data_IF_380212496025
#
_entry.id   IF_380212496025
#
_cell.length_a   1.000
_cell.length_b   1.000
_cell.length_c   1.000
_cell.angle_alpha   90.00
_cell.angle_beta   90.00
_cell.angle_gamma   90.00
#
_symmetry.space_group_name_H-M   'P 1'
#
loop_
_entity.id
_entity.type
_entity.pdbx_description
1 polymer ?
#
# COMPACT_ATOMS: atom_id res chain seq x y z
N UNK A 1 16.65 36.74 -20.29
CA UNK A 1 17.13 37.10 -21.12
C UNK A 1 17.43 35.80 -22.27
N UNK A 2 17.14 35.41 -23.17
CA UNK A 2 17.52 33.85 -23.45
C UNK A 2 18.54 34.13 -24.33
N UNK A 3 19.93 34.26 -23.94
CA UNK A 3 21.05 34.37 -24.35
C UNK A 3 21.89 32.93 -25.13
N UNK A 4 21.91 32.83 -26.76
CA UNK A 4 22.35 32.07 -26.89
C UNK A 4 23.53 31.38 -26.48
N UNK A 5 23.77 29.93 -26.43
CA UNK A 5 25.08 29.39 -26.13
C UNK A 5 26.15 30.43 -26.13
N UNK A 6 26.56 30.28 -27.64
CA UNK A 6 27.78 30.44 -28.39
C UNK A 6 27.84 32.66 -27.53
N UNK A 7 26.97 33.24 -27.38
CA UNK A 7 26.92 34.30 -26.66
C UNK A 7 27.71 34.35 -24.86
N UNK A 8 26.86 33.66 -24.89
CA UNK A 8 27.65 33.39 -23.62
C UNK A 8 28.44 33.38 -22.99
N UNK A 9 29.47 32.31 -23.69
CA UNK A 9 31.10 31.86 -23.95
C UNK A 9 32.11 33.04 -24.23
N UNK A 10 31.52 33.89 -24.86
CA UNK A 10 32.07 35.37 -25.02
C UNK A 10 31.63 36.67 -24.13
N UNK A 11 30.73 36.51 -23.38
CA UNK A 11 30.63 37.28 -22.41
C UNK A 11 32.02 37.91 -21.39
N UNK A 12 32.40 38.51 -21.09
CA UNK A 12 32.97 39.38 -19.83
C UNK A 12 32.90 39.88 -18.64
N UNK A 13 32.48 39.32 -18.01
CA UNK A 13 31.83 40.07 -16.41
C UNK A 13 33.15 40.61 -15.73
N UNK A 14 31.90 42.07 -15.45
CA UNK A 14 32.42 42.94 -14.49
C UNK A 14 33.23 42.20 -13.28
N UNK A 15 34.34 42.37 -12.80
CA UNK A 15 34.86 41.67 -11.60
C UNK A 15 34.12 41.27 -10.36
N UNK A 16 33.52 42.95 -10.07
CA UNK A 16 33.08 43.22 -8.95
C UNK A 16 31.54 42.58 -8.77
N UNK A 17 31.40 41.73 -9.38
CA UNK A 17 29.92 40.77 -9.78
C UNK A 17 29.45 40.62 -8.60
N UNK A 18 28.60 40.37 -7.84
CA UNK A 18 28.39 39.95 -6.21
C UNK A 18 27.10 38.80 -6.53
N UNK A 19 26.34 39.17 -7.91
CA UNK A 19 25.21 38.14 -7.87
C UNK A 19 25.15 37.56 -9.24
N UNK A 20 24.82 36.57 -9.59
CA UNK A 20 24.83 35.72 -11.09
C UNK A 20 23.96 35.24 -11.37
N UNK A 21 23.06 34.79 -12.03
CA UNK A 21 22.26 33.89 -12.74
C UNK A 21 22.09 34.04 -13.84
N UNK A 22 21.98 32.28 -14.87
CA UNK A 22 22.06 31.77 -15.45
C UNK A 22 21.52 30.41 -16.15
N UNK A 23 20.17 30.63 -14.93
CA UNK A 23 19.28 29.40 -15.13
C UNK A 23 18.89 29.27 -16.72
N UNK A 24 18.47 27.89 -17.02
CA UNK A 24 17.78 27.95 -18.31
C UNK A 24 18.59 28.36 -19.39
N UNK A 25 20.05 28.20 -19.53
CA UNK A 25 20.86 28.87 -20.43
C UNK A 25 21.25 27.56 -21.61
N UNK A 26 21.51 26.71 -20.62
CA UNK A 26 21.44 25.20 -21.76
C UNK A 26 22.99 24.78 -21.76
N UNK A 27 23.43 25.63 -20.34
CA UNK A 27 25.59 25.94 -20.02
C UNK A 27 25.78 24.36 -19.72
N UNK A 28 26.64 24.45 -20.40
CA UNK A 28 27.65 22.66 -20.33
C UNK A 28 28.93 23.06 -19.27
N UNK A 29 29.39 24.28 -19.27
CA UNK A 29 30.38 24.80 -18.17
C UNK A 29 30.41 25.87 -17.21
N UNK A 30 31.29 26.06 -16.50
CA UNK A 30 31.15 27.55 -15.29
C UNK A 30 32.71 27.66 -15.16
N UNK A 31 33.69 27.28 -16.17
CA UNK A 31 34.79 27.79 -16.87
C UNK A 31 35.07 29.60 -16.83
N UNK A 32 34.06 29.74 -17.29
CA UNK A 32 33.49 31.64 -17.62
C UNK A 32 33.44 32.78 -16.30
N UNK A 33 33.13 31.23 -15.00
CA UNK A 33 33.03 32.31 -14.14
C UNK A 33 33.93 32.43 -12.95
N UNK A 34 35.19 31.28 -13.15
CA UNK A 34 36.11 31.25 -12.79
C UNK A 34 37.14 32.40 -11.60
N UNK A 35 36.78 33.65 -12.77
CA UNK A 35 37.53 34.95 -12.55
C UNK A 35 36.32 35.63 -11.47
N UNK A 36 35.40 35.49 -11.35
CA UNK A 36 34.79 36.11 -10.29
C UNK A 36 34.19 36.46 -9.07
N UNK A 37 36.06 36.37 -8.52
CA UNK A 37 36.06 36.23 -6.94
C UNK A 37 35.32 36.98 -5.75
N UNK A 38 34.59 37.59 -6.11
CA UNK A 38 33.69 38.39 -5.64
C UNK A 38 32.18 38.26 -5.09
N UNK A 39 31.77 36.70 -6.23
CA UNK A 39 30.80 36.42 -6.38
C UNK A 39 30.30 35.91 -5.10
N UNK A 40 29.34 36.38 -4.81
CA UNK A 40 28.26 35.71 -3.31
C UNK A 40 27.25 35.21 -3.99
N UNK A 41 26.29 35.14 -5.14
CA UNK A 41 25.14 33.94 -5.17
C UNK A 41 25.24 33.74 -6.85
N UNK A 42 25.45 32.60 -6.82
CA UNK A 42 25.34 31.83 -8.07
C UNK A 42 24.17 31.20 -8.74
N UNK A 43 24.03 31.33 -9.57
CA UNK A 43 22.41 30.14 -10.00
C UNK A 43 22.62 29.58 -11.25
N UNK A 44 22.96 28.84 -11.43
CA UNK A 44 22.90 28.38 -12.59
C UNK A 44 22.18 26.75 -12.82
N UNK A 45 20.68 27.12 -12.15
CA UNK A 45 19.79 26.00 -12.72
C UNK A 45 19.19 25.21 -14.02
N UNK A 46 18.93 24.52 -14.41
CA UNK A 46 18.08 24.08 -15.46
C UNK A 46 19.24 24.26 -17.03
N UNK A 47 20.26 23.67 -16.26
CA UNK A 47 21.62 23.47 -17.45
C UNK A 47 22.27 21.97 -17.49
N UNK A 48 23.25 22.22 -18.51
CA UNK A 48 24.07 20.47 -18.82
C UNK A 48 25.13 20.51 -18.15
N UNK A 49 25.33 21.34 -16.87
CA UNK A 49 26.79 21.38 -16.14
C UNK A 49 26.83 20.02 -15.87
N UNK A 50 27.81 18.94 -16.00
CA UNK A 50 28.48 18.40 -15.34
C UNK A 50 30.17 17.99 -14.53
N UNK A 51 30.09 19.14 -14.55
CA UNK A 51 31.41 19.49 -13.62
C UNK A 51 31.25 20.83 -13.51
N UNK A 52 32.04 20.92 -11.71
CA UNK A 52 31.64 22.39 -11.24
C UNK A 52 33.42 22.70 -10.82
N UNK A 53 34.40 22.25 -11.05
CA UNK A 53 35.44 22.31 -10.49
C UNK A 53 36.14 23.86 -10.52
N UNK A 54 35.52 24.21 -11.21
CA UNK A 54 36.15 25.55 -12.04
C UNK A 54 35.51 26.76 -10.96
N UNK A 55 34.57 26.38 -10.13
CA UNK A 55 34.38 27.40 -9.02
C UNK A 55 34.65 26.91 -7.54
N UNK A 56 36.43 26.65 -7.66
CA UNK A 56 37.14 26.56 -6.34
C UNK A 56 38.07 27.80 -5.66
N UNK A 57 37.95 29.07 -7.03
CA UNK A 57 38.10 30.09 -6.54
C UNK A 57 37.01 30.80 -6.42
N UNK A 58 35.76 30.80 -6.07
CA UNK A 58 34.63 31.46 -5.53
C UNK A 58 34.94 31.35 -4.13
N UNK A 59 35.69 31.30 -3.36
CA UNK A 59 35.38 31.28 -1.94
C UNK A 59 34.57 31.79 -1.24
N UNK A 60 34.05 33.04 -1.53
CA UNK A 60 33.01 34.17 -0.95
C UNK A 60 31.50 33.69 -1.02
N UNK A 61 31.21 32.67 -2.30
CA UNK A 61 30.20 32.14 -2.62
C UNK A 61 29.36 32.03 -1.62
N UNK A 62 28.39 31.92 -0.75
CA UNK A 62 27.50 32.18 -0.03
C UNK A 62 25.55 31.28 -0.33
N UNK A 63 25.41 31.85 -1.84
CA UNK A 63 24.16 31.07 -2.49
C UNK A 63 24.42 30.30 -3.84
N UNK A 64 24.81 28.86 -3.58
CA UNK A 64 25.24 28.18 -4.84
C UNK A 64 23.39 27.34 -5.16
N UNK A 65 23.06 28.03 -6.04
CA UNK A 65 21.91 26.83 -7.10
C UNK A 65 22.38 25.65 -8.43
N UNK A 66 22.57 25.32 -8.33
CA UNK A 66 23.02 24.27 -9.33
C UNK A 66 21.75 23.35 -9.98
N UNK A 67 20.79 23.05 -9.20
CA UNK A 67 19.66 22.65 -9.31
C UNK A 67 19.44 21.62 -10.68
N UNK A 68 19.06 20.69 -11.36
CA UNK A 68 18.68 20.18 -12.50
C UNK A 68 19.60 20.34 -13.29
N UNK A 69 21.18 19.84 -13.06
CA UNK A 69 21.91 19.11 -13.94
C UNK A 69 22.52 18.04 -13.96
N UNK A 70 23.87 18.01 -14.40
CA UNK A 70 24.51 16.30 -14.80
C UNK A 70 25.51 16.18 -13.54
N UNK A 71 25.71 17.10 -13.05
CA UNK A 71 26.82 17.10 -11.52
C UNK A 71 26.76 15.58 -10.73
N UNK A 72 28.12 15.00 -10.46
CA UNK A 72 28.48 13.92 -9.78
C UNK A 72 29.31 13.79 -9.06
N UNK A 73 30.22 14.86 -8.72
CA UNK A 73 31.23 15.28 -8.21
C UNK A 73 30.91 16.85 -7.73
N UNK A 74 31.00 16.75 -6.08
CA UNK A 74 30.71 18.11 -5.35
C UNK A 74 32.14 18.31 -4.22
N UNK A 75 33.03 17.30 -4.85
CA UNK A 75 34.41 17.96 -4.00
C UNK A 75 34.87 19.08 -3.87
N UNK A 76 34.65 20.11 -5.23
CA UNK A 76 34.76 21.62 -4.98
C UNK A 76 34.10 22.19 -3.82
N UNK A 77 33.31 22.14 -3.48
CA UNK A 77 32.65 22.67 -2.01
C UNK A 77 34.31 22.24 -0.74
N UNK A 78 34.86 21.96 -0.80
CA UNK A 78 35.57 21.85 0.22
C UNK A 78 36.81 23.49 0.31
N UNK A 79 36.50 24.38 -0.98
CA UNK A 79 37.08 25.73 -1.19
C UNK A 79 35.67 26.43 -1.20
N UNK A 80 34.40 26.44 -0.58
CA UNK A 80 33.23 27.19 -0.84
C UNK A 80 32.49 27.16 0.59
N UNK A 81 33.57 26.94 1.75
CA UNK A 81 33.05 26.75 3.19
C UNK A 81 32.24 27.97 3.73
N UNK A 82 31.58 28.86 3.33
CA UNK A 82 31.22 30.41 3.22
C UNK A 82 29.87 30.04 2.91
N UNK A 83 29.06 29.12 2.18
CA UNK A 83 27.63 28.46 1.90
C UNK A 83 27.02 28.61 3.46
N UNK A 84 25.73 29.43 2.79
CA UNK A 84 24.52 29.70 3.59
C UNK A 84 23.60 28.51 2.95
N UNK A 85 23.32 28.42 1.07
CA UNK A 85 22.72 27.71 0.92
C UNK A 85 23.20 27.08 -0.42
N UNK A 86 22.71 25.81 -0.50
CA UNK A 86 22.94 25.02 -1.67
C UNK A 86 22.08 24.21 -2.20
N UNK A 87 21.62 24.42 -3.41
CA UNK A 87 20.55 23.36 -3.98
C UNK A 87 21.02 22.63 -4.95
N UNK A 88 21.26 21.48 -4.91
CA UNK A 88 22.33 20.65 -5.90
C UNK A 88 21.18 19.46 -6.26
N UNK A 89 19.93 19.60 -6.20
CA UNK A 89 18.52 18.84 -6.46
C UNK A 89 18.69 18.60 -7.94
N UNK A 90 18.17 17.02 -7.99
CA UNK A 90 17.70 16.83 -9.42
C UNK A 90 19.35 16.74 -10.18
N UNK A 91 20.07 16.13 -9.74
CA UNK A 91 21.92 15.80 -10.29
C UNK A 91 22.26 14.21 -10.26
N UNK A 92 23.09 13.77 -10.37
CA UNK A 92 23.76 12.71 -9.90
C UNK A 92 24.69 12.63 -8.87
N UNK A 93 24.56 13.45 -7.69
CA UNK A 93 25.47 13.43 -6.83
C UNK A 93 24.88 11.64 -5.66
N UNK A 94 26.36 11.01 -5.44
CA UNK A 94 26.19 9.48 -4.93
C UNK A 94 26.84 10.40 -3.37
N UNK A 95 27.93 10.79 -3.75
CA UNK A 95 29.24 10.77 -2.67
C UNK A 95 29.22 12.50 -1.61
N UNK A 96 29.15 12.15 -0.58
CA UNK A 96 28.56 13.26 0.70
C UNK A 96 30.17 13.75 1.25
N UNK A 97 30.99 12.94 0.92
CA UNK A 97 32.71 12.82 1.65
C UNK A 97 33.06 14.11 2.40
N UNK A 98 32.53 15.40 1.02
CA UNK A 98 33.26 16.25 1.18
C UNK A 98 32.43 17.13 2.70
N UNK A 99 31.23 16.72 2.77
CA UNK A 99 30.89 17.02 4.60
C UNK A 99 31.13 16.75 5.55
N UNK A 100 31.96 15.39 5.53
CA UNK A 100 32.05 14.93 6.33
C UNK A 100 33.89 15.29 6.70
N UNK A 101 34.33 15.53 5.81
CA UNK A 101 35.95 16.33 5.34
C UNK A 101 35.92 17.66 5.87
N UNK A 102 35.16 18.53 6.38
CA UNK A 102 34.91 19.93 6.28
C UNK A 102 34.32 20.35 6.96
N UNK A 103 34.30 21.58 7.44
CA UNK A 103 33.10 22.39 8.31
C UNK A 103 32.68 23.44 7.90
N UNK A 104 31.25 23.74 7.38
CA UNK A 104 30.42 24.43 7.27
C UNK A 104 29.36 25.13 7.91
N UNK A 105 30.26 26.15 8.80
CA UNK A 105 29.81 26.67 10.03
C UNK A 105 28.36 27.71 9.39
N UNK A 106 28.50 28.18 8.50
CA UNK A 106 27.00 28.84 7.95
C UNK A 106 25.87 28.27 7.57
N UNK A 107 26.44 26.95 6.64
CA UNK A 107 25.42 26.31 5.89
C UNK A 107 23.52 26.24 6.87
N UNK A 108 22.80 26.74 6.20
CA UNK A 108 21.43 26.62 7.01
C UNK A 108 20.53 25.86 6.18
N UNK A 109 20.25 25.78 4.93
CA UNK A 109 20.04 25.60 3.61
C UNK A 109 20.70 24.14 3.05
N UNK A 110 20.70 23.25 2.95
CA UNK A 110 20.63 21.97 2.05
C UNK A 110 19.68 21.10 1.20
N UNK A 111 19.44 21.22 -0.01
CA UNK A 111 18.64 20.21 -1.05
C UNK A 111 19.52 19.73 -1.59
N UNK A 112 19.39 18.01 -1.58
CA UNK A 112 20.06 16.73 -2.15
C UNK A 112 19.04 16.20 -2.73
N UNK A 113 17.89 16.53 -3.13
CA UNK A 113 16.93 15.78 -3.28
C UNK A 113 16.79 15.24 -4.96
N UNK A 114 16.57 14.19 -5.05
CA UNK A 114 16.90 13.53 -6.68
C UNK A 114 18.13 13.35 -7.37
N UNK A 115 18.65 13.09 -6.17
CA UNK A 115 20.15 12.20 -6.55
C UNK A 115 20.30 10.83 -6.84
N UNK A 116 21.39 10.15 -6.16
CA UNK A 116 21.97 8.69 -6.45
C UNK A 116 22.05 8.96 -4.87
N UNK A 117 21.98 9.51 -3.84
CA UNK A 117 23.00 8.80 -2.46
C UNK A 117 21.97 7.95 -1.68
N UNK A 118 22.90 7.25 -0.69
CA UNK A 118 22.71 6.05 -0.53
C UNK A 118 22.93 6.12 0.97
N UNK A 119 23.67 6.50 1.66
CA UNK A 119 24.43 6.88 2.68
C UNK A 119 24.61 8.49 2.81
N UNK A 120 24.21 9.13 4.18
CA UNK A 120 24.25 10.17 4.84
C UNK A 120 25.10 10.12 6.40
N UNK A 121 25.72 8.96 6.19
CA UNK A 121 26.54 9.61 7.47
C UNK A 121 27.67 11.17 7.69
N UNK A 122 27.73 11.19 6.32
CA UNK A 122 28.50 12.06 6.44
C UNK A 122 28.08 13.89 7.00
N UNK A 123 26.86 13.54 6.44
CA UNK A 123 26.08 14.72 7.23
C UNK A 123 25.74 14.61 8.68
N UNK A 124 26.31 13.40 9.60
CA UNK A 124 25.58 13.35 10.93
C UNK A 124 25.92 14.35 11.78
N UNK A 125 27.02 15.10 11.46
CA UNK A 125 26.95 16.20 12.43
C UNK A 125 26.32 17.71 12.08
N UNK A 126 26.22 18.18 11.01
CA UNK A 126 24.94 18.85 10.69
C UNK A 126 23.71 18.83 11.32
N UNK A 127 23.22 17.66 10.90
CA UNK A 127 21.84 16.80 11.86
C UNK A 127 21.77 17.34 12.75
N UNK A 128 22.79 16.75 14.14
CA UNK A 128 22.98 16.90 14.86
C UNK A 128 23.34 18.28 15.46
N UNK A 129 23.93 19.08 15.21
CA UNK A 129 24.18 20.58 15.27
C UNK A 129 22.98 21.38 15.15
N UNK A 130 22.21 21.38 14.67
CA UNK A 130 21.20 22.49 14.60
C UNK A 130 21.05 23.85 13.56
N UNK A 131 22.81 23.67 12.81
CA UNK A 131 22.92 24.64 12.31
C UNK A 131 22.26 24.82 11.00
N UNK A 132 21.77 23.34 10.18
CA UNK A 132 21.54 22.98 9.10
C UNK A 132 20.01 23.45 9.40
N UNK A 133 18.40 24.55 9.01
CA UNK A 133 17.15 24.46 9.56
C UNK A 133 16.43 23.61 8.89
N UNK A 134 17.26 23.72 7.11
CA UNK A 134 16.30 22.51 6.10
C UNK A 134 17.25 21.88 5.24
N UNK A 135 16.99 20.53 5.66
CA UNK A 135 17.65 19.73 4.11
C UNK A 135 16.42 18.94 3.79
N UNK A 136 16.82 18.54 2.50
CA UNK A 136 15.57 17.82 1.37
C UNK A 136 16.88 16.95 0.95
N UNK A 137 16.48 15.71 1.22
CA UNK A 137 16.98 14.44 1.20
C UNK A 137 16.24 13.37 0.33
N UNK A 138 15.10 14.01 -0.03
CA UNK A 138 13.92 13.11 -1.22
C UNK A 138 14.22 12.79 -1.80
N UNK A 139 13.82 11.50 -2.24
CA UNK A 139 14.05 10.89 -3.93
C UNK A 139 15.35 10.49 -4.54
N UNK A 140 15.89 9.76 -3.15
CA UNK A 140 17.32 9.26 -3.32
C UNK A 140 17.51 7.38 -3.06
N UNK A 141 18.02 7.00 -2.48
CA UNK A 141 18.39 5.90 -2.66
C UNK A 141 18.45 5.21 -0.94
N UNK A 142 17.74 6.43 -0.21
CA UNK A 142 18.58 6.09 1.51
C UNK A 142 17.65 4.90 1.60
N UNK A 143 18.31 4.00 2.71
CA UNK A 143 17.82 2.66 3.25
C UNK A 143 18.11 2.81 4.29
N UNK A 144 18.79 3.15 5.04
CA UNK A 144 18.92 3.35 6.71
C UNK A 144 19.57 4.62 7.08
N UNK A 145 18.93 4.55 8.37
CA UNK A 145 19.36 6.26 8.79
C UNK A 145 19.35 6.17 10.26
N UNK A 146 19.53 4.48 11.06
CA UNK A 146 19.90 4.68 11.89
C UNK A 146 20.87 5.14 13.38
N UNK A 147 21.91 5.66 11.99
CA UNK A 147 22.94 6.41 12.61
C UNK A 147 23.09 7.81 12.67
N UNK A 148 21.83 8.26 12.69
CA UNK A 148 21.05 10.15 12.28
C UNK A 148 20.68 10.14 13.71
N UNK A 149 20.55 11.23 14.58
CA UNK A 149 19.75 12.18 15.22
C UNK A 149 19.51 13.53 14.55
N UNK A 150 18.16 13.80 15.12
CA UNK A 150 18.04 15.78 14.52
C UNK A 150 17.43 16.12 15.73
N UNK A 151 18.58 17.39 15.26
CA UNK A 151 18.71 18.44 16.45
C UNK A 151 17.14 19.47 16.04
N UNK A 152 16.49 20.18 17.61
CA UNK A 152 15.20 20.64 17.50
C UNK A 152 15.03 21.26 16.62
N UNK A 153 15.90 22.25 15.61
CA UNK A 153 15.70 23.39 14.87
C UNK A 153 15.95 22.94 13.37
N UNK A 154 16.37 21.56 12.76
CA UNK A 154 16.77 20.95 11.99
C UNK A 154 15.50 20.22 11.16
N UNK A 155 14.72 20.76 10.34
CA UNK A 155 13.93 19.92 9.31
C UNK A 155 14.54 19.51 8.58
N UNK A 156 13.90 17.86 7.93
CA UNK A 156 14.63 16.52 7.15
C UNK A 156 13.57 16.63 6.14
N UNK A 157 13.41 16.18 4.95
CA UNK A 157 12.64 15.72 3.98
C UNK A 157 13.44 14.63 3.53
N UNK A 158 12.36 13.21 3.34
CA UNK A 158 13.12 11.93 3.10
C UNK A 158 12.37 11.00 2.49
N UNK A 159 11.20 12.11 1.73
CA UNK A 159 10.11 11.16 0.91
C UNK A 159 11.43 10.40 -0.34
N UNK A 160 10.00 9.38 -0.19
CA UNK A 160 10.69 8.67 -1.94
C UNK A 160 12.01 8.29 -1.53
N UNK A 161 12.38 7.57 -0.55
CA UNK A 161 13.29 7.08 -0.39
C UNK A 161 13.12 5.51 -0.59
N UNK A 162 13.88 4.60 0.29
CA UNK A 162 14.02 2.80 0.74
C UNK A 162 14.13 3.03 1.96
N UNK A 163 13.68 3.55 3.20
CA UNK A 163 13.77 3.79 4.57
C UNK A 163 12.93 2.91 5.16
N UNK A 164 12.77 1.99 6.17
CA UNK A 164 12.30 1.15 6.96
C UNK A 164 12.34 1.19 8.72
N UNK A 165 13.22 2.24 8.81
CA UNK A 165 13.36 2.49 10.04
C UNK A 165 13.32 3.97 10.34
N UNK A 166 13.38 4.40 11.39
CA UNK A 166 12.66 6.03 11.73
C UNK A 166 13.10 6.34 13.31
N UNK A 167 13.34 5.10 13.85
CA UNK A 167 13.21 5.10 15.29
C UNK A 167 14.23 6.33 15.88
N UNK A 168 15.19 6.39 15.50
CA UNK A 168 15.99 7.54 15.90
C UNK A 168 15.77 8.97 15.22
N UNK A 169 15.21 9.28 14.70
CA UNK A 169 14.57 10.39 13.83
C UNK A 169 13.46 10.49 14.90
N UNK A 170 12.58 10.01 14.90
CA UNK A 170 11.10 9.92 16.10
C UNK A 170 11.14 9.91 17.57
N UNK A 171 12.50 9.93 17.98
CA UNK A 171 13.31 10.69 19.55
C UNK A 171 13.59 12.31 19.27
N UNK A 172 13.70 12.79 18.19
CA UNK A 172 13.33 14.47 18.15
C UNK A 172 12.65 14.79 18.04
N UNK A 173 11.95 15.51 18.73
CA UNK A 173 10.61 16.55 19.49
C UNK A 173 10.67 17.58 18.03
N UNK A 174 11.57 17.94 16.78
CA UNK A 174 10.68 18.56 16.22
C UNK A 174 11.04 17.92 14.49
N UNK A 175 10.98 16.32 14.73
CA UNK A 175 10.51 15.67 13.43
C UNK A 175 8.99 15.42 13.53
N UNK A 176 8.77 16.78 12.23
CA UNK A 176 7.25 16.32 11.55
C UNK A 176 7.01 15.35 10.78
N UNK A 177 6.66 14.27 10.96
CA UNK A 177 6.01 13.27 9.54
C UNK A 177 5.68 13.18 8.89
N UNK A 178 4.74 14.73 8.30
CA UNK A 178 4.99 15.13 6.89
C UNK A 178 6.04 15.21 5.97
N UNK A 179 7.45 15.29 6.85
CA UNK A 179 8.18 15.39 5.50
C UNK A 179 8.84 13.76 5.48
N UNK A 180 8.51 12.62 6.10
CA UNK A 180 8.53 11.53 5.78
C UNK A 180 7.96 11.02 4.34
N UNK A 181 6.68 10.94 3.64
CA UNK A 181 6.64 10.98 2.72
C UNK A 181 6.35 9.79 2.04
N UNK A 182 5.86 9.23 1.26
CA UNK A 182 5.80 8.07 0.34
C UNK A 182 7.23 7.18 0.50
N UNK A 183 7.38 6.08 0.77
CA UNK A 183 8.91 5.48 0.62
C UNK A 183 8.67 4.11 -0.50
N UNK A 184 9.93 3.95 -1.19
CA UNK A 184 10.00 3.03 -2.40
C UNK A 184 10.20 1.50 -1.93
N UNK A 185 9.39 0.83 -1.91
CA UNK A 185 9.89 -0.58 -2.10
C UNK A 185 10.75 -0.72 -2.80
N UNK A 186 12.00 -1.95 -1.53
CA UNK A 186 13.64 -2.23 -2.14
C UNK A 186 12.50 -3.72 -3.17
N UNK A 187 13.30 -3.17 -4.63
CA UNK A 187 13.36 -4.40 -4.94
C UNK A 187 14.23 -5.56 -5.48
N UNK A 188 14.45 -7.08 -5.72
CA UNK A 188 15.64 -8.16 -6.21
C UNK A 188 16.90 -7.66 -6.03
N UNK A 189 16.73 -5.94 -7.35
CA UNK A 189 18.06 -6.31 -7.93
C UNK A 189 18.68 -4.75 -6.69
N UNK A 190 18.04 -4.23 -6.04
CA UNK A 190 18.56 -2.47 -5.04
C UNK A 190 18.70 -3.74 -3.85
N UNK A 191 18.34 -4.87 -3.56
CA UNK A 191 18.84 -5.59 -2.25
C UNK A 191 19.72 -6.16 -2.98
N UNK A 192 20.03 -7.16 -3.95
CA UNK A 192 21.47 -7.71 -4.44
C UNK A 192 22.76 -6.50 -4.54
N UNK A 193 22.51 -5.14 -4.28
CA UNK A 193 23.26 -4.67 -4.85
C UNK A 193 24.02 -3.99 -3.77
N UNK A 194 23.03 -3.90 -2.19
CA UNK A 194 23.27 -3.88 -0.70
C UNK A 194 24.44 -4.84 -0.27
N UNK A 195 23.88 -6.52 -1.00
CA UNK A 195 25.09 -7.61 -0.13
C UNK A 195 26.34 -7.40 -0.38
N UNK A 196 26.46 -7.02 -2.21
CA UNK A 196 27.58 -7.02 -2.89
C UNK A 196 28.46 -5.91 -2.37
N UNK A 197 28.06 -4.52 -1.61
CA UNK A 197 29.19 -4.15 -1.36
C UNK A 197 29.70 -3.74 0.01
N UNK A 198 30.03 -5.11 0.60
CA UNK A 198 30.32 -5.99 2.02
C UNK A 198 29.59 -5.03 3.23
N UNK A 199 28.77 -4.07 3.24
CA UNK A 199 28.09 -3.76 4.60
C UNK A 199 27.19 -5.25 5.43
N UNK A 200 28.13 -6.14 5.94
CA UNK A 200 27.39 -7.20 6.68
C UNK A 200 25.86 -7.19 6.70
N UNK A 201 25.76 -8.25 6.24
CA UNK A 201 23.83 -8.10 6.30
C UNK A 201 23.90 -9.27 6.53
N UNK A 202 23.49 -10.19 7.77
CA UNK A 202 23.32 -11.16 7.84
C UNK A 202 21.74 -11.97 7.03
N UNK A 203 21.75 -12.22 5.73
CA UNK A 203 20.87 -12.52 4.79
C UNK A 203 19.61 -12.95 5.02
N UNK A 204 19.97 -14.15 6.06
CA UNK A 204 18.40 -14.32 6.36
C UNK A 204 17.46 -13.60 8.13
N UNK A 205 18.60 -13.48 8.88
CA UNK A 205 18.14 -12.27 9.97
C UNK A 205 17.99 -10.73 9.70
N UNK A 206 18.45 -10.39 8.64
CA UNK A 206 18.24 -9.23 8.28
C UNK A 206 16.70 -9.07 7.45
N UNK A 207 16.89 -9.86 6.45
CA UNK A 207 15.53 -10.13 5.68
C UNK A 207 14.60 -10.73 6.50
N UNK A 208 14.31 -11.25 7.84
CA UNK A 208 12.79 -11.57 8.53
C UNK A 208 13.08 -10.40 9.04
N UNK A 209 14.10 -9.94 9.71
CA UNK A 209 14.01 -8.36 10.52
C UNK A 209 13.33 -7.26 9.40
N UNK A 210 14.10 -7.26 8.84
CA UNK A 210 13.72 -6.65 7.34
C UNK A 210 12.14 -6.90 6.73
N UNK A 211 11.46 -8.31 6.83
CA UNK A 211 10.30 -8.65 6.93
C UNK A 211 9.61 -8.00 7.96
N UNK A 212 9.99 -8.34 8.99
CA UNK A 212 9.08 -7.56 10.29
C UNK A 212 8.80 -6.20 10.49
N UNK A 213 10.18 -5.80 10.36
CA UNK A 213 10.05 -4.31 10.08
C UNK A 213 9.35 -3.56 9.00
N UNK A 214 9.75 -3.72 7.65
CA UNK A 214 8.53 -3.66 6.72
C UNK A 214 6.98 -3.84 7.40
N UNK A 215 7.07 -5.08 7.90
CA UNK A 215 5.41 -5.37 7.88
C UNK A 215 5.17 -4.12 8.95
N UNK A 216 6.26 -3.69 10.20
CA UNK A 216 6.26 -2.68 10.77
C UNK A 216 5.80 -1.15 10.48
N UNK A 217 6.41 -1.19 9.68
CA UNK A 217 6.69 0.63 9.20
C UNK A 217 6.22 0.61 7.11
N UNK A 218 5.66 -0.66 7.05
CA UNK A 218 4.87 -0.37 5.75
C UNK A 218 3.41 0.39 6.16
N UNK A 219 3.16 0.15 7.60
CA UNK A 219 1.78 0.45 8.26
C UNK A 219 2.12 2.45 8.50
N UNK A 220 3.34 2.39 8.73
CA UNK A 220 3.78 3.71 8.67
C UNK A 220 3.51 4.70 7.56
N UNK A 221 4.09 4.11 6.24
CA UNK A 221 4.12 4.25 4.90
C UNK A 221 2.95 4.83 4.46
N UNK A 222 1.77 4.16 5.02
CA UNK A 222 0.56 4.06 4.34
C UNK A 222 -0.66 5.31 4.45
N UNK A 223 -0.42 6.00 5.99
CA UNK A 223 -0.89 7.22 6.36
C UNK A 223 -0.72 8.61 5.24
N UNK A 224 0.61 8.15 4.40
CA UNK A 224 0.72 9.39 3.32
C UNK A 224 0.22 8.78 2.00
N UNK A 225 0.09 7.78 1.79
CA UNK A 225 -1.22 7.81 0.69
C UNK A 225 -2.24 7.56 -0.01
N UNK A 226 -3.27 8.15 1.73
CA UNK A 226 -4.28 8.57 1.99
C UNK A 226 -4.21 9.77 1.21
N UNK A 227 -3.40 10.59 1.37
CA UNK A 227 -3.39 12.29 -0.17
C UNK A 227 -3.73 12.07 -0.89
N UNK A 228 -2.96 10.99 -1.49
CA UNK A 228 -3.02 10.71 -2.98
C UNK A 228 -4.08 9.73 -3.60
N UNK A 229 -5.07 9.73 -2.80
CA UNK A 229 -6.60 8.97 -3.10
C UNK A 229 -7.87 9.77 -3.02
N UNK A 230 -7.52 10.81 -2.75
CA UNK A 230 -8.57 12.07 -3.48
C UNK A 230 -8.95 12.08 -4.51
N UNK A 231 -7.72 11.53 -5.29
CA UNK A 231 -8.54 11.50 -6.98
C UNK A 231 -9.10 10.71 -7.70
N UNK A 232 -9.16 9.33 -7.32
CA UNK A 232 -9.57 8.14 -7.82
C UNK A 232 -10.62 7.28 -6.82
N UNK A 233 -11.96 7.13 -7.38
CA UNK A 233 -12.87 5.75 -6.95
C UNK A 233 -12.61 5.51 -5.66
N UNK A 234 -13.04 5.35 -4.74
CA UNK A 234 -13.67 5.29 -3.28
C UNK A 234 -14.40 6.48 -2.83
N UNK A 235 -15.70 6.29 -2.28
CA UNK A 235 -15.97 7.30 -1.64
C UNK A 235 -16.37 7.48 -0.54
N UNK A 236 -15.81 8.32 0.67
CA UNK A 236 -16.22 8.67 1.82
C UNK A 236 -15.12 7.28 3.10
N UNK A 237 -13.14 7.38 2.69
CA UNK A 237 -13.20 6.66 3.71
C UNK A 237 -12.37 8.12 4.49
N UNK A 238 -12.45 7.59 5.67
CA UNK A 238 -12.18 8.43 6.71
C UNK A 238 -10.60 8.65 7.55
N UNK A 239 -9.85 9.33 8.37
CA UNK A 239 -8.71 9.38 8.15
C UNK A 239 -8.03 8.49 9.03
N UNK A 240 -8.91 7.48 9.71
CA UNK A 240 -8.54 6.63 10.68
C UNK A 240 -8.66 4.85 9.78
N UNK A 241 -8.54 5.10 8.38
CA UNK A 241 -8.50 4.00 7.44
C UNK A 241 -7.28 3.04 7.05
N UNK A 242 -6.76 2.34 7.43
CA UNK A 242 -5.45 1.51 6.90
C UNK A 242 -5.69 0.73 5.64
N UNK A 243 -5.11 1.13 4.22
CA UNK A 243 -5.72 0.55 2.90
C UNK A 243 -4.05 0.53 2.16
N UNK A 244 -4.43 -1.09 2.04
CA UNK A 244 -3.11 -1.86 1.16
C UNK A 244 -3.48 -3.09 0.01
N UNK A 245 -3.06 -2.41 -1.21
CA UNK A 245 -3.25 -2.66 -2.49
C UNK A 245 -2.39 -3.69 -3.13
N UNK A 246 -2.24 -4.91 -3.85
CA UNK A 246 -1.33 -5.42 -4.34
C UNK A 246 0.11 -5.87 -3.24
N UNK A 247 -0.46 -6.41 -2.23
CA UNK A 247 1.08 -6.07 -1.11
C UNK A 247 1.15 -7.78 -0.64
N UNK A 248 1.63 -8.48 -1.30
CA UNK A 248 2.10 -10.18 -0.65
C UNK A 248 2.88 -10.24 0.88
N UNK A 249 3.30 -9.51 1.41
CA UNK A 249 4.42 -8.99 2.27
C UNK A 249 3.56 -8.75 3.74
N UNK A 250 2.27 -8.21 3.56
CA UNK A 250 1.36 -8.32 4.52
C UNK A 250 0.77 -10.01 4.97
N UNK A 251 1.25 -10.48 6.07
CA UNK A 251 0.88 -11.58 6.87
C UNK A 251 -0.39 -11.44 7.37
N UNK A 252 -0.38 -10.23 8.79
CA UNK A 252 -1.54 -10.46 9.21
C UNK A 252 -1.52 -8.87 9.91
N UNK A 253 -2.73 -8.52 10.26
CA UNK A 253 -2.93 -7.42 11.05
C UNK A 253 -2.33 -7.03 12.32
N UNK A 254 -1.28 -8.03 13.15
CA UNK A 254 -1.06 -7.84 14.90
C UNK A 254 -0.10 -6.55 15.03
N UNK A 255 0.51 -6.12 14.26
CA UNK A 255 1.30 -4.83 13.87
C UNK A 255 0.33 -3.67 14.02
N UNK A 256 -0.79 -3.62 13.96
CA UNK A 256 -1.87 -2.94 13.76
C UNK A 256 -2.63 -2.49 15.16
N UNK A 257 -2.05 -3.60 16.10
CA UNK A 257 -2.90 -3.70 17.69
C UNK A 257 -2.58 -2.17 18.37
N UNK A 258 -2.08 -1.56 17.92
CA UNK A 258 -1.46 -0.16 19.08
C UNK A 258 -1.72 1.52 18.21
N UNK A 259 -2.90 0.73 17.45
CA UNK A 259 -2.86 2.11 16.56
C UNK A 259 -4.34 2.13 16.18
N UNK A 260 -4.68 3.46 16.22
CA UNK A 260 -6.10 4.09 16.57
C UNK A 260 -6.83 3.45 15.28
N UNK A 261 -6.69 2.85 14.62
CA UNK A 261 -7.64 2.62 13.17
C UNK A 261 -8.73 2.33 13.54
N UNK A 262 -9.73 2.09 12.67
CA UNK A 262 -11.10 1.81 12.98
C UNK A 262 -11.74 1.25 11.53
N UNK A 263 -10.95 1.42 10.38
CA UNK A 263 -11.00 0.55 9.36
C UNK A 263 -10.27 0.34 8.51
N UNK A 264 -10.04 -0.94 7.95
CA UNK A 264 -9.27 -1.78 6.98
C UNK A 264 -9.46 -2.03 5.80
N UNK A 265 -8.75 -2.06 4.71
CA UNK A 265 -8.98 -2.24 3.23
C UNK A 265 -7.93 -2.91 2.75
N UNK A 266 -8.12 -4.56 2.26
CA UNK A 266 -7.23 -4.91 1.49
C UNK A 266 -7.43 -5.39 0.42
N UNK A 267 -6.92 -5.03 -0.64
CA UNK A 267 -6.93 -5.54 -2.10
C UNK A 267 -5.69 -6.71 -2.94
N UNK A 268 -6.18 -7.63 -3.23
CA UNK A 268 -4.71 -7.94 -4.06
C UNK A 268 -3.59 -8.42 -2.87
N UNK A 269 -3.84 -9.08 -1.74
CA UNK A 269 -3.20 -9.18 -0.45
C UNK A 269 -3.17 -11.10 -0.42
N UNK A 270 -2.29 -11.74 -1.27
CA UNK A 270 -2.48 -13.31 -1.49
C UNK A 270 -1.60 -14.13 -0.02
N UNK A 271 -0.69 -13.23 0.40
CA UNK A 271 -0.12 -13.82 1.54
C UNK A 271 -1.06 -13.50 3.10
N UNK A 272 -1.95 -12.65 2.94
CA UNK A 272 -2.89 -12.10 4.13
C UNK A 272 -3.31 -13.63 5.10
N UNK A 273 -3.31 -13.31 6.24
CA UNK A 273 -4.01 -14.53 6.97
C UNK A 273 -4.47 -13.74 8.35
N UNK A 274 -5.85 -14.36 8.81
CA UNK A 274 -6.40 -14.14 9.87
C UNK A 274 -5.56 -14.60 11.13
N UNK A 275 -5.10 -13.74 12.43
CA UNK A 275 -4.46 -14.58 13.29
C UNK A 275 -4.20 -13.54 14.36
N UNK A 276 -5.09 -14.46 15.64
CA UNK A 276 -4.53 -13.58 16.85
C UNK A 276 -4.69 -12.07 17.21
N UNK A 277 -6.06 -11.45 16.76
CA UNK A 277 -6.39 -10.16 16.48
C UNK A 277 -6.61 -9.34 18.01
N UNK A 278 -6.44 -8.79 18.43
CA UNK A 278 -6.76 -7.78 19.30
C UNK A 278 -7.20 -5.96 18.65
N UNK A 279 -7.76 -6.03 17.86
CA UNK A 279 -8.25 -4.87 16.67
C UNK A 279 -9.91 -4.38 17.44
N UNK A 280 -9.58 -2.78 17.79
CA UNK A 280 -10.78 -1.96 17.99
C UNK A 280 -11.24 -1.76 16.24
N UNK A 281 -11.22 -2.33 15.46
CA UNK A 281 -11.76 -2.22 13.98
C UNK A 281 -13.22 -2.61 13.86
N UNK A 282 -13.43 -1.75 13.42
CA UNK A 282 -15.25 -1.17 13.16
C UNK A 282 -15.38 -1.60 11.41
N UNK A 283 -15.02 -1.71 10.96
CA UNK A 283 -15.19 -1.90 9.59
C UNK A 283 -13.61 -2.55 8.64
N UNK A 284 -13.79 -3.89 8.24
CA UNK A 284 -12.61 -4.38 7.59
C UNK A 284 -13.57 -4.96 5.79
N UNK A 285 -12.44 -4.63 5.07
CA UNK A 285 -12.36 -5.18 3.85
C UNK A 285 -11.07 -5.67 3.21
N UNK A 286 -11.45 -7.15 2.77
CA UNK A 286 -10.67 -7.87 2.37
C UNK A 286 -10.96 -8.69 0.68
N UNK A 287 -10.58 -8.23 -0.57
CA UNK A 287 -10.95 -8.51 -1.38
C UNK A 287 -9.86 -9.19 -2.46
N UNK A 288 -9.91 -9.88 -3.10
CA UNK A 288 -8.94 -10.60 -4.23
C UNK A 288 -7.91 -11.36 -3.79
N UNK A 289 -7.79 -11.22 -2.45
CA UNK A 289 -6.52 -11.69 -2.00
C UNK A 289 -6.22 -13.85 -1.23
N UNK A 290 -7.72 -14.27 -2.50
CA UNK A 290 -7.08 -15.95 -2.30
C UNK A 290 -7.05 -16.52 -0.69
N UNK A 291 -8.21 -15.60 -0.29
CA UNK A 291 -8.08 -16.05 1.58
C UNK A 291 -9.23 -17.79 1.35
N UNK A 292 -8.84 -18.25 1.66
CA UNK A 292 -9.41 -19.98 1.71
C UNK A 292 -10.09 -19.60 3.43
N UNK A 293 -9.27 -19.46 4.50
CA UNK A 293 -9.59 -19.55 5.67
C UNK A 293 -9.85 -18.01 6.43
N UNK A 294 -10.86 -18.15 7.50
CA UNK A 294 -11.11 -16.80 8.25
C UNK A 294 -10.68 -17.22 9.36
N UNK A 295 -10.33 -17.76 9.90
CA UNK A 295 -9.79 -18.57 11.53
C UNK A 295 -9.04 -17.43 12.13
N UNK A 296 -9.38 -17.02 13.30
CA UNK A 296 -8.93 -15.74 13.97
C UNK A 296 -9.77 -14.43 13.92
N UNK A 297 -10.74 -14.41 12.60
CA UNK A 297 -11.66 -13.31 12.27
C UNK A 297 -12.14 -12.91 14.11
N UNK A 298 -12.75 -14.19 14.68
CA UNK A 298 -13.56 -14.41 15.69
C UNK A 298 -13.40 -13.36 16.74
N UNK A 299 -11.75 -12.91 17.17
CA UNK A 299 -11.56 -11.96 17.65
C UNK A 299 -11.51 -10.19 17.43
N UNK A 300 -12.24 -10.19 16.28
CA UNK A 300 -12.79 -9.06 15.99
C UNK A 300 -13.85 -8.10 16.18
N UNK A 301 -14.49 -8.34 17.60
CA UNK A 301 -15.87 -8.49 17.79
C UNK A 301 -16.54 -7.15 17.65
N UNK A 302 -15.15 -5.69 17.64
CA UNK A 302 -16.47 -4.27 17.38
C UNK A 302 -16.65 -4.53 15.81
N UNK A 303 -16.22 -5.59 14.98
CA UNK A 303 -16.68 -5.16 13.73
C UNK A 303 -18.37 -5.19 13.22
N UNK A 304 -18.67 -3.59 12.47
CA UNK A 304 -20.01 -3.57 11.87
C UNK A 304 -20.15 -3.86 10.59
N UNK A 305 -18.99 -3.55 9.47
CA UNK A 305 -19.09 -4.05 8.09
C UNK A 305 -17.79 -4.81 7.61
N UNK A 306 -18.28 -5.73 7.24
CA UNK A 306 -17.20 -7.03 6.54
C UNK A 306 -17.69 -7.07 5.24
N UNK A 307 -16.00 -6.82 4.54
CA UNK A 307 -16.39 -7.38 3.26
C UNK A 307 -15.34 -8.50 2.84
N UNK A 308 -15.57 -9.60 2.57
CA UNK A 308 -14.52 -10.75 2.10
C UNK A 308 -14.81 -10.93 0.74
N UNK A 309 -15.13 -10.29 -0.23
CA UNK A 309 -15.52 -10.47 -1.21
C UNK A 309 -14.85 -11.53 -2.36
N UNK A 310 -14.70 -11.75 -3.48
CA UNK A 310 -13.78 -12.03 -4.05
C UNK A 310 -12.41 -12.71 -3.50
N UNK A 311 -13.14 -14.02 -2.95
CA UNK A 311 -11.92 -14.72 -2.45
C UNK A 311 -12.18 -16.68 -2.64
N UNK A 312 -11.41 -17.09 -1.72
CA UNK A 312 -11.92 -18.60 -1.78
C UNK A 312 -12.29 -19.46 -0.98
N UNK A 313 -13.13 -18.37 -0.03
CA UNK A 313 -13.64 -18.75 1.67
C UNK A 313 -14.76 -20.00 1.14
N UNK A 314 -14.59 -21.22 2.28
CA UNK A 314 -15.67 -22.31 2.02
C UNK A 314 -16.41 -22.27 3.15
N UNK A 315 -15.67 -22.28 4.57
CA UNK A 315 -16.28 -22.05 5.60
C UNK A 315 -16.23 -20.48 6.41
N UNK A 316 -17.31 -20.44 6.81
CA UNK A 316 -18.33 -19.02 7.79
C UNK A 316 -18.29 -18.92 8.84
N UNK A 317 -18.08 -20.33 9.78
CA UNK A 317 -18.48 -20.89 10.80
C UNK A 317 -18.38 -19.92 11.68
N UNK A 318 -16.89 -18.84 11.98
CA UNK A 318 -16.44 -18.35 12.89
C UNK A 318 -16.96 -16.77 12.90
N UNK A 319 -17.64 -16.71 12.20
CA UNK A 319 -18.41 -15.31 12.01
C UNK A 319 -19.84 -15.06 12.76
N UNK A 320 -19.92 -16.49 13.20
CA UNK A 320 -21.27 -16.33 14.43
C UNK A 320 -20.95 -15.80 15.61
N UNK A 321 -19.35 -15.50 15.48
CA UNK A 321 -19.36 -14.66 16.95
C UNK A 321 -19.21 -13.61 16.90
N UNK A 322 -18.79 -13.05 15.81
CA UNK A 322 -19.56 -11.20 15.33
C UNK A 322 -20.36 -10.64 15.14
N UNK A 323 -20.93 -11.01 16.36
CA UNK A 323 -23.02 -10.42 16.41
C UNK A 323 -23.29 -9.08 16.21
N UNK A 324 -21.88 -8.28 16.55
CA UNK A 324 -22.04 -6.53 15.86
C UNK A 324 -22.03 -6.55 14.41
N UNK A 325 -21.85 -7.25 13.57
CA UNK A 325 -22.50 -6.95 12.42
C UNK A 325 -23.55 -6.47 11.76
N UNK A 326 -23.18 -5.83 10.90
CA UNK A 326 -24.58 -4.56 9.93
C UNK A 326 -24.29 -5.04 8.98
N UNK A 327 -23.30 -5.30 7.81
CA UNK A 327 -23.62 -4.98 6.62
C UNK A 327 -22.10 -6.23 6.62
N UNK A 328 -22.68 -7.51 5.64
CA UNK A 328 -21.43 -8.38 5.22
C UNK A 328 -21.74 -9.00 3.63
N UNK A 329 -20.37 -8.62 2.72
CA UNK A 329 -20.33 -9.25 1.69
C UNK A 329 -19.21 -10.12 1.34
N UNK A 330 -19.92 -11.36 0.96
CA UNK A 330 -18.95 -12.69 0.86
C UNK A 330 -19.50 -13.27 -0.82
N UNK A 331 -19.37 -12.02 -1.63
CA UNK A 331 -19.65 -12.26 -2.56
C UNK A 331 -18.52 -12.88 -3.65
N UNK A 332 -18.68 -13.84 -4.29
CA UNK A 332 -17.96 -14.40 -4.97
C UNK A 332 -16.81 -15.50 -4.50
N UNK A 333 -17.09 -16.47 -3.27
CA UNK A 333 -16.45 -17.16 -3.00
C UNK A 333 -16.77 -18.43 -2.90
N UNK A 334 -16.26 -19.23 -2.09
CA UNK A 334 -16.56 -21.02 -2.13
C UNK A 334 -17.68 -21.94 -1.13
N UNK A 335 -18.63 -20.88 -0.53
CA UNK A 335 -19.06 -21.22 0.44
C UNK A 335 -20.51 -22.16 -0.08
N UNK A 336 -20.46 -23.40 0.55
CA UNK A 336 -21.41 -24.75 0.64
C UNK A 336 -22.86 -24.19 1.56
N UNK A 337 -22.44 -24.05 2.69
CA UNK A 337 -23.17 -24.01 3.45
C UNK A 337 -23.41 -22.87 4.62
N UNK A 338 -24.13 -22.41 5.25
CA UNK A 338 -24.68 -21.24 5.97
C UNK A 338 -24.63 -21.68 7.68
N UNK A 339 -24.69 -23.07 7.68
CA UNK A 339 -24.65 -23.55 9.26
C UNK A 339 -25.68 -22.71 10.39
N UNK A 340 -26.77 -22.01 10.23
CA UNK A 340 -27.39 -20.86 10.78
C UNK A 340 -26.15 -20.02 11.59
N UNK A 341 -24.96 -19.95 10.79
CA UNK A 341 -24.00 -18.51 11.21
C UNK A 341 -25.04 -17.53 11.64
N UNK A 342 -25.42 -17.13 10.62
CA UNK A 342 -26.56 -15.93 10.87
C UNK A 342 -27.68 -15.47 11.48
N UNK A 343 -28.04 -16.68 12.26
CA UNK A 343 -29.66 -16.66 13.12
C UNK A 343 -29.48 -15.76 14.61
N UNK A 344 -28.37 -15.62 15.17
CA UNK A 344 -27.99 -14.36 16.20
C UNK A 344 -27.48 -13.37 15.74
N UNK A 345 -27.25 -13.01 14.41
CA UNK A 345 -26.69 -11.62 14.16
C UNK A 345 -28.04 -10.30 13.82
N UNK A 346 -28.72 -10.33 15.23
CA UNK A 346 -29.24 -9.50 15.49
C UNK A 346 -29.58 -8.06 14.35
N UNK A 347 -28.56 -7.56 14.26
CA UNK A 347 -27.88 -6.10 13.94
C UNK A 347 -27.49 -6.23 12.27
N UNK A 348 -27.76 -7.44 11.65
CA UNK A 348 -27.06 -7.87 10.79
C UNK A 348 -28.60 -7.40 9.60
N UNK A 349 -28.36 -5.88 8.72
CA UNK A 349 -29.49 -5.13 7.88
C UNK A 349 -28.55 -5.27 6.47
N UNK A 350 -27.80 -5.69 6.11
CA UNK A 350 -27.13 -6.39 4.64
C UNK A 350 -26.47 -7.59 4.54
N UNK A 351 -26.54 -8.39 3.78
CA UNK A 351 -26.02 -9.84 3.57
C UNK A 351 -25.89 -10.10 2.02
N UNK A 352 -24.83 -10.27 1.52
CA UNK A 352 -24.38 -10.29 0.11
C UNK A 352 -23.85 -11.70 0.23
N UNK A 353 -24.53 -12.75 -0.17
CA UNK A 353 -23.88 -14.39 -0.68
C UNK A 353 -23.63 -14.35 -2.17
N UNK A 354 -23.57 -13.54 -2.90
CA UNK A 354 -24.25 -13.85 -4.25
C UNK A 354 -22.73 -14.58 -5.06
N UNK A 355 -22.97 -15.33 -5.98
CA UNK A 355 -21.69 -15.89 -6.95
C UNK A 355 -21.04 -17.02 -5.93
N UNK A 356 -21.44 -17.39 -4.82
CA UNK A 356 -21.00 -18.51 -3.97
C UNK A 356 -21.80 -20.05 -4.61
N UNK A 357 -21.76 -21.55 -3.58
CA UNK A 357 -22.15 -22.28 -4.14
C UNK A 357 -23.70 -23.04 -3.00
N UNK A 358 -24.16 -22.19 -2.26
CA UNK A 358 -24.86 -22.78 -1.86
C UNK A 358 -25.99 -23.36 -2.03
N UNK A 359 -26.30 -24.49 -0.67
CA UNK A 359 -27.51 -25.83 -0.83
C UNK A 359 -28.62 -25.10 0.40
N UNK A 360 -27.96 -24.88 1.18
CA UNK A 360 -28.61 -24.44 2.87
C UNK A 360 -29.68 -23.09 2.33
N UNK A 361 -30.49 -22.70 1.55
CA UNK A 361 -30.66 -21.36 1.83
C UNK A 361 -31.73 -21.58 2.38
N UNK A 362 -32.38 -22.03 3.00
CA UNK A 362 -33.48 -21.58 3.64
C UNK A 362 -33.52 -21.17 5.25
N UNK A 363 -32.04 -21.24 5.44
CA UNK A 363 -31.86 -20.97 6.99
C UNK A 363 -30.79 -19.53 7.01
N UNK A 364 -31.33 -18.75 5.92
CA UNK A 364 -30.99 -17.45 5.75
C UNK A 364 -32.05 -16.68 5.99
N UNK A 365 -31.49 -15.24 6.77
CA UNK A 365 -32.89 -13.97 6.77
C UNK A 365 -33.55 -13.65 5.74
N UNK A 366 -34.53 -13.34 6.05
CA UNK A 366 -35.66 -13.40 4.93
C UNK A 366 -34.96 -12.30 3.73
N UNK A 367 -34.42 -10.78 4.41
CA UNK A 367 -33.81 -9.51 3.12
C UNK A 367 -32.40 -10.15 2.88
N UNK A 368 -31.86 -11.11 3.03
CA UNK A 368 -30.50 -11.65 2.05
C UNK A 368 -31.00 -12.42 1.15
N UNK A 369 -32.40 -12.71 1.06
CA UNK A 369 -32.96 -13.92 -0.14
C UNK A 369 -33.42 -12.67 -1.06
N UNK A 370 -33.30 -11.26 -1.23
CA UNK A 370 -33.68 -10.31 -2.10
C UNK A 370 -32.62 -10.22 -3.43
N UNK A 371 -31.44 -10.69 -3.56
CA UNK A 371 -30.27 -10.95 -3.93
C UNK A 371 -31.57 -12.11 -5.56
N UNK A 372 -31.17 -11.33 -6.96
CA UNK A 372 -31.34 -12.23 -8.35
C UNK A 372 -30.81 -13.50 -8.27
N UNK A 373 -29.75 -13.31 -7.59
CA UNK A 373 -28.83 -14.85 -8.15
C UNK A 373 -29.33 -15.79 -6.55
N UNK A 374 -29.65 -15.74 -5.76
CA UNK A 374 -29.62 -16.28 -4.53
C UNK A 374 -30.78 -17.08 -5.28
N UNK A 375 -32.36 -16.67 -6.05
CA UNK A 375 -33.03 -17.38 -6.09
C UNK A 375 -32.53 -18.47 -7.47
N UNK A 376 -31.84 -18.13 -8.01
CA UNK A 376 -31.37 -18.77 -9.29
C UNK A 376 -30.31 -20.01 -8.21
N UNK A 377 -29.59 -19.77 -7.59
CA UNK A 377 -29.19 -20.67 -6.92
C UNK A 377 -29.95 -21.93 -5.99
N UNK A 378 -30.78 -21.86 -5.69
CA UNK A 378 -32.23 -21.93 -5.58
C UNK A 378 -32.77 -23.14 -6.52
N UNK A 379 -33.10 -22.14 -7.72
CA UNK A 379 -33.74 -23.06 -9.40
C UNK A 379 -32.63 -24.57 -9.58
N UNK A 380 -31.27 -23.96 -9.36
CA UNK A 380 -30.00 -24.85 -9.72
C UNK A 380 -30.06 -26.09 -8.39
N UNK A 381 -30.20 -25.83 -7.13
CA UNK A 381 -30.19 -26.69 -6.54
C UNK A 381 -31.21 -27.59 -6.21
N UNK A 382 -32.68 -27.25 -6.69
CA UNK A 382 -33.78 -27.90 -6.80
C UNK A 382 -33.96 -28.81 -8.29
N UNK A 383 -33.67 -28.05 -9.10
CA UNK A 383 -33.22 -28.89 -10.67
C UNK A 383 -31.85 -30.34 -10.64
N UNK A 384 -31.52 -29.71 -9.41
CA UNK A 384 -30.11 -31.16 -8.84
C UNK A 384 -30.73 -32.16 -8.01
N UNK A 385 -31.65 -31.65 -7.16
CA UNK A 385 -32.80 -32.58 -6.24
C UNK A 385 -33.60 -33.58 -7.20
N UNK A 386 -34.00 -32.98 -8.21
CA UNK A 386 -35.23 -33.50 -8.60
C UNK A 386 -33.97 -34.47 -9.69
N UNK A 387 -33.04 -34.21 -10.21
CA UNK A 387 -32.36 -35.30 -11.04
C UNK A 387 -31.84 -36.43 -10.57
N UNK A 388 -31.40 -36.07 -8.83
CA UNK A 388 -31.00 -37.13 -8.03
C UNK A 388 -31.71 -38.01 -8.04
N UNK A 389 -33.78 -37.20 -7.51
CA UNK A 389 -34.45 -38.36 -6.88
C UNK A 389 -34.71 -38.95 -8.47
N UNK A 390 -35.14 -38.33 -9.43
CA UNK A 390 -34.76 -39.10 -10.71
C UNK A 390 -33.91 -40.48 -10.78
N UNK A 391 -32.65 -40.11 -10.87
CA UNK A 391 -31.53 -41.21 -10.79
C UNK A 391 -31.74 -42.48 -9.67
N UNK A 392 -32.66 -41.67 -8.13
CA UNK A 392 -32.81 -43.07 -7.43
C UNK A 392 -33.90 -43.55 -7.64
N UNK A 393 -34.67 -42.94 -8.66
CA UNK A 393 -35.93 -43.56 -8.95
C UNK A 393 -35.75 -44.25 -9.91
N UNK A 394 -34.90 -44.08 -11.37
CA UNK A 394 -34.18 -45.48 -11.99
C UNK A 394 -33.44 -46.24 -11.55
N UNK A 395 -33.26 -46.21 -10.57
CA UNK A 395 -32.17 -47.46 -9.95
C UNK A 395 -33.00 -48.43 -9.15
N UNK A 396 -34.22 -48.16 -8.33
CA UNK A 396 -35.06 -48.95 -7.88
C UNK A 396 -35.51 -49.35 -9.07
N UNK A 397 -34.79 -50.41 -9.61
CA UNK A 397 -35.56 -51.67 -10.27
C UNK A 397 -35.63 -52.87 -9.25
N UNK A 398 -37.24 -52.76 -9.67
CA UNK A 398 -37.67 -53.85 -8.60
C UNK A 398 -37.40 -55.10 -8.54
N UNK A 399 -36.94 -55.75 -7.45
CA UNK A 399 -36.34 -57.01 -6.87
C UNK A 399 -38.03 -57.77 -6.81
N UNK A 400 -38.85 -57.91 -7.42
CA UNK A 400 -39.63 -58.83 -7.29
C UNK A 400 -39.40 -60.37 -6.72
N UNK A 401 -39.43 -60.11 -5.39
CA UNK A 401 -39.51 -61.81 -4.95
C UNK A 401 -40.54 -61.73 -3.94
N UNK A 402 -42.08 -62.19 -4.22
CA UNK A 402 -42.93 -63.01 -4.05
C UNK A 402 -43.37 -62.20 -3.02
N UNK A 403 -44.05 -61.50 -2.27
CA UNK A 403 -45.38 -62.00 -1.65
C UNK A 403 -46.43 -60.77 -1.98
N UNK A 404 -48.08 -61.59 -2.00
CA UNK A 404 -49.28 -60.92 -2.69
C UNK A 404 -49.00 -59.62 -3.04
N UNK A 405 -49.48 -59.00 -4.25
CA UNK A 405 -50.07 -58.35 -5.09
C UNK A 405 -51.32 -57.41 -4.37
N UNK A 406 -50.90 -56.06 -3.24
CA UNK A 406 -51.86 -55.32 -3.08
C UNK A 406 -52.40 -54.17 -4.33
N UNK A 407 -52.70 -53.85 -5.03
CA UNK A 407 -53.57 -52.75 -5.95
C UNK A 407 -53.61 -51.82 -5.15
N UNK A 408 -54.49 -51.74 -3.84
CA UNK A 408 -54.55 -50.97 -3.28
C UNK A 408 -53.40 -49.71 -2.32
N UNK A 409 -52.79 -50.68 -1.91
CA UNK A 409 -51.05 -50.33 -1.54
C UNK A 409 -50.17 -49.38 -2.82
N UNK A 410 -50.39 -50.07 -3.72
CA UNK A 410 -49.97 -49.76 -5.12
C UNK A 410 -49.92 -48.60 -5.21
N UNK A 411 -51.79 -47.89 -5.74
CA UNK A 411 -52.13 -47.11 -5.89
C UNK A 411 -51.57 -46.08 -5.01
N UNK A 412 -51.83 -46.02 -3.68
CA UNK A 412 -51.60 -45.00 -2.47
C UNK A 412 -50.19 -44.68 -2.78
N UNK A 413 -49.01 -45.42 -3.08
CA UNK A 413 -47.88 -45.19 -2.88
C UNK A 413 -47.63 -44.53 -4.30
N UNK A 414 -48.11 -44.57 -5.32
CA UNK A 414 -48.41 -43.95 -6.54
C UNK A 414 -48.83 -43.31 -6.67
N UNK A 415 -49.83 -42.98 -6.02
CA UNK A 415 -50.52 -41.34 -5.91
C UNK A 415 -49.95 -40.37 -4.77
N UNK A 416 -49.55 -40.58 -3.72
CA UNK A 416 -48.70 -40.08 -2.77
C UNK A 416 -47.52 -39.61 -3.21
N UNK A 417 -46.88 -40.05 -4.41
CA UNK A 417 -45.29 -39.95 -4.79
C UNK A 417 -45.24 -38.97 -5.76
N UNK A 418 -46.32 -39.46 -6.63
CA UNK A 418 -46.88 -38.59 -8.06
C UNK A 418 -46.97 -36.70 -7.27
N UNK A 419 -48.31 -37.37 -6.37
CA UNK A 419 -49.24 -36.15 -5.80
C UNK A 419 -47.65 -34.94 -5.63
N UNK A 420 -46.42 -35.64 -4.37
CA UNK A 420 -45.19 -35.12 -4.01
C UNK A 420 -44.22 -34.39 -5.41
N UNK A 421 -44.24 -35.08 -6.04
CA UNK A 421 -43.42 -34.56 -7.56
C UNK A 421 -44.42 -33.14 -8.61
N UNK A 422 -45.60 -33.84 -8.13
CA UNK A 422 -46.49 -32.47 -9.02
C UNK A 422 -46.64 -31.29 -8.41
N UNK A 423 -46.59 -31.41 -6.99
CA UNK A 423 -46.42 -30.13 -6.16
C UNK A 423 -45.00 -29.62 -6.43
N UNK A 424 -43.86 -30.69 -6.61
CA UNK A 424 -42.64 -29.52 -6.68
C UNK A 424 -42.26 -29.13 -8.21
N UNK A 425 -42.97 -29.80 -9.48
CA UNK A 425 -43.34 -29.75 -10.25
C UNK A 425 -44.27 -28.05 -10.75
N UNK A 426 -45.26 -27.98 -9.81
CA UNK A 426 -46.11 -26.65 -9.32
C UNK A 426 -44.92 -25.95 -8.81
N UNK A 427 -44.44 -26.04 -7.99
CA UNK A 427 -43.64 -25.31 -7.70
C UNK A 427 -42.54 -24.42 -8.62
N UNK A 428 -41.73 -25.74 -9.47
CA UNK A 428 -40.98 -25.34 -10.45
C UNK A 428 -41.86 -24.29 -11.51
N UNK A 429 -42.63 -24.67 -11.89
CA UNK A 429 -43.43 -23.85 -12.80
C UNK A 429 -44.21 -22.51 -12.43
N UNK A 430 -44.58 -22.73 -11.15
CA UNK A 430 -44.63 -20.97 -10.84
C UNK A 430 -43.42 -19.88 -10.13
N UNK A 431 -42.59 -20.86 -9.64
CA UNK A 431 -40.89 -20.16 -9.88
C UNK A 431 -40.26 -19.45 -11.50
N UNK A 432 -40.81 -20.75 -12.73
CA UNK A 432 -40.53 -20.16 -13.71
C UNK A 432 -41.63 -18.65 -14.51
N UNK A 433 -42.63 -18.92 -14.25
CA UNK A 433 -43.21 -17.96 -14.41
C UNK A 433 -43.77 -17.02 -13.86
N UNK A 434 -43.04 -16.62 -12.49
CA UNK A 434 -42.89 -15.90 -12.34
C UNK A 434 -41.35 -15.11 -12.49
N UNK A 435 -40.23 -16.52 -13.06
CA UNK A 435 -39.32 -16.23 -13.57
C UNK A 435 -39.43 -14.68 -14.51
N UNK A 436 -40.06 -15.26 -15.65
CA UNK A 436 -40.22 -14.43 -16.86
C UNK A 436 -41.61 -13.42 -16.68
N UNK A 437 -42.40 -13.14 -15.59
CA UNK A 437 -42.89 -12.26 -15.98
C UNK A 437 -42.58 -10.95 -15.30
N UNK A 438 -41.33 -10.77 -14.98
CA UNK A 438 -40.19 -9.94 -14.13
C UNK A 438 -39.10 -9.24 -15.75
N UNK A 439 -39.73 -9.98 -16.78
CA UNK A 439 -38.60 -9.65 -18.52
C UNK A 439 -39.18 -8.97 -19.22
#
# INVERSE_FOLDING_TARGET
>A
MHMKLKEIQLLQFPKQLTHLSFNDTKLESVSQFCELEYLLHLEIANNNINNISDLAKLDKLQHLVIRNNKVSDISVLENLLRLKHFDASLNKIADLQVFAENTFESLEYLNLSCNKIDDISALTQYLNNGLIQHVDLSCNQLWDVSNVSLHRNTSIRLCNNYICDYNNLLQSESFQYEFIGAQKVPDSKFIKSKILTGKKVNVAEKREQLSQQFNESWCNAQLVYQKYIQYNYTQNLTGDTFVAKDNDYIQDLQPLCNWLVTAIWLQQCTNFRFSYLGLNVTQLTVMQSKISSISGIESMVQLQILDLSENEIRDIYTLRFLINLQSIDLRQNQILFTDSVFTNMNRLKQLNLSCNKLSDTELLPAYAISSWQLKLTKFVSLVFELRQTIKQNTKININIQQKRFDTKWFKNQINHKLNGELQKLNQIAVLFVSFFADW
#
